data_IF_046014059171
#
_entry.id   IF_046014059171
#
_cell.length_a   1.000
_cell.length_b   1.000
_cell.length_c   1.000
_cell.angle_alpha   90.00
_cell.angle_beta   90.00
_cell.angle_gamma   90.00
#
_symmetry.space_group_name_H-M   'P 1'
#
loop_
_entity.id
_entity.type
_entity.pdbx_description
1 polymer ?
#
# COMPACT_ATOMS: atom_id res chain seq x y z
N UNK A 1 2.33 16.13 7.61
CA UNK A 1 3.06 15.33 6.93
C UNK A 1 3.68 13.88 7.26
N UNK A 2 3.52 13.24 6.66
CA UNK A 2 4.17 12.15 7.19
C UNK A 2 5.63 11.89 7.77
N UNK A 3 6.15 11.32 8.15
CA UNK A 3 7.81 11.13 8.95
C UNK A 3 8.66 11.53 7.86
N UNK A 4 9.83 12.53 7.75
CA UNK A 4 10.40 12.56 6.91
C UNK A 4 10.16 13.33 5.88
N UNK A 5 9.16 13.49 5.58
CA UNK A 5 8.43 14.25 4.22
C UNK A 5 7.96 15.65 4.62
N UNK A 6 7.92 16.41 3.78
CA UNK A 6 7.54 18.11 4.18
C UNK A 6 8.13 19.08 4.69
N UNK A 7 7.02 19.15 5.64
CA UNK A 7 7.33 19.87 6.64
C UNK A 7 7.78 18.91 7.87
N UNK A 8 7.93 17.38 8.02
CA UNK A 8 7.45 16.56 9.11
C UNK A 8 9.32 16.15 9.21
N UNK A 9 9.10 16.21 10.81
CA UNK A 9 10.64 15.43 11.45
C UNK A 9 11.09 14.80 11.22
N UNK A 10 12.27 13.96 10.91
CA UNK A 10 12.66 12.79 10.84
C UNK A 10 13.82 12.79 9.29
N UNK A 11 14.52 12.00 9.42
CA UNK A 11 15.39 11.41 7.94
C UNK A 11 14.98 10.26 7.57
N UNK A 12 14.56 9.38 7.94
CA UNK A 12 14.03 8.17 7.14
C UNK A 12 12.04 7.61 6.98
N UNK A 13 12.39 7.25 6.36
CA UNK A 13 10.31 6.56 6.85
C UNK A 13 10.60 4.77 6.24
N UNK A 14 9.81 3.82 6.59
CA UNK A 14 9.53 2.73 5.86
C UNK A 14 8.12 2.56 6.57
N UNK A 15 7.90 1.37 6.06
CA UNK A 15 5.92 0.80 5.62
C UNK A 15 5.84 0.99 7.68
N UNK A 16 6.70 0.71 8.56
CA UNK A 16 6.12 0.29 9.35
C UNK A 16 6.33 1.60 10.38
N UNK A 17 7.13 2.95 10.20
CA UNK A 17 7.31 3.95 10.75
C UNK A 17 6.16 4.74 10.17
N UNK A 18 5.39 4.51 8.79
CA UNK A 18 4.34 4.97 8.13
C UNK A 18 3.00 4.39 8.49
N UNK A 19 2.64 3.15 9.32
CA UNK A 19 1.87 2.63 9.41
C UNK A 19 1.42 2.70 11.13
N UNK A 20 3.20 3.10 11.84
CA UNK A 20 2.48 3.42 13.39
C UNK A 20 2.32 5.01 13.63
N UNK A 21 2.51 5.93 12.52
CA UNK A 21 2.46 7.66 12.16
C UNK A 21 0.77 7.29 11.79
N UNK A 22 0.03 6.75 10.98
CA UNK A 22 -1.23 6.34 10.98
C UNK A 22 -2.14 6.06 11.52
N UNK A 23 -1.30 4.63 12.69
CA UNK A 23 -2.12 5.22 13.61
C UNK A 23 -2.14 5.81 14.77
N UNK A 24 -1.23 6.23 15.05
CA UNK A 24 -1.24 7.43 15.86
C UNK A 24 -1.89 8.81 15.16
N UNK A 25 -2.00 9.50 14.04
CA UNK A 25 -2.87 10.03 13.88
C UNK A 25 -4.59 9.43 14.37
N UNK A 26 -4.65 8.61 13.96
CA UNK A 26 -5.88 7.95 13.99
C UNK A 26 -6.21 8.10 15.50
N UNK A 27 -5.51 7.55 16.00
CA UNK A 27 -6.09 7.67 17.73
C UNK A 27 -5.67 9.41 18.53
N UNK A 28 -5.37 9.68 17.61
CA UNK A 28 -5.32 11.32 18.69
C UNK A 28 -6.08 12.44 17.49
N UNK A 29 -6.32 12.42 16.63
CA UNK A 29 -7.40 13.40 15.88
C UNK A 29 -8.35 12.56 15.08
N UNK A 30 -8.67 11.15 15.48
CA UNK A 30 -9.47 10.53 14.70
C UNK A 30 -10.55 10.88 15.83
N UNK A 31 -12.21 9.59 15.24
CA UNK A 31 -11.83 8.97 14.42
C UNK A 31 -11.57 9.28 12.63
N UNK A 32 -10.64 8.59 12.11
CA UNK A 32 -10.34 8.93 10.58
C UNK A 32 -11.42 7.62 9.87
N UNK A 33 -12.06 7.76 9.35
CA UNK A 33 -12.80 6.74 8.54
C UNK A 33 -12.01 6.60 7.20
N UNK A 34 -12.05 7.49 6.51
CA UNK A 34 -11.59 7.37 5.08
C UNK A 34 -10.35 7.46 5.03
N UNK A 35 -9.74 6.68 3.87
CA UNK A 35 -8.65 6.98 3.68
C UNK A 35 -8.00 6.92 2.13
N UNK A 36 -7.29 7.36 1.93
CA UNK A 36 -6.61 7.22 0.45
C UNK A 36 -5.02 7.04 0.52
N UNK A 37 -4.17 6.40 0.06
CA UNK A 37 -2.93 5.99 -0.51
C UNK A 37 -2.62 5.97 -1.37
N UNK A 38 -1.41 5.97 -1.88
CA UNK A 38 -0.26 6.07 -3.26
C UNK A 38 0.96 4.55 -2.76
N UNK A 39 0.95 3.93 -3.79
CA UNK A 39 2.18 3.15 -3.79
C UNK A 39 2.64 2.89 -2.29
N UNK A 40 3.87 2.53 -1.54
CA UNK A 40 4.10 2.68 -0.17
C UNK A 40 3.03 3.12 0.95
N UNK A 41 2.03 4.25 0.63
CA UNK A 41 1.53 4.47 1.18
C UNK A 41 0.31 3.52 1.75
N UNK A 42 -0.09 3.01 0.53
CA UNK A 42 -1.01 1.56 0.20
C UNK A 42 -0.59 0.76 0.92
N UNK A 43 0.82 -0.06 1.30
CA UNK A 43 1.38 -1.21 1.64
C UNK A 43 1.30 -0.35 3.73
N UNK A 44 1.50 0.67 3.90
CA UNK A 44 2.00 1.52 5.20
C UNK A 44 0.52 1.26 5.80
N UNK A 45 -0.65 1.55 5.02
CA UNK A 45 -2.26 1.71 5.34
C UNK A 45 -3.19 0.15 5.82
N UNK A 46 -2.69 -0.37 4.81
CA UNK A 46 -3.49 -1.94 5.15
C UNK A 46 -2.21 -2.66 6.09
N UNK A 47 -1.18 -2.08 6.56
CA UNK A 47 -0.30 -2.93 8.05
C UNK A 47 -1.01 -1.80 8.86
N UNK A 48 -1.66 -1.05 8.98
CA UNK A 48 -2.13 0.05 9.67
C UNK A 48 -3.51 -0.52 10.19
N UNK A 49 -4.49 -0.54 9.17
CA UNK A 49 -5.79 -1.13 9.04
C UNK A 49 -5.55 -2.79 9.82
N UNK A 50 -4.90 -3.56 9.48
CA UNK A 50 -4.49 -4.68 10.32
C UNK A 50 -4.26 -4.74 12.13
N UNK A 51 -3.90 -3.02 12.09
CA UNK A 51 -4.24 -3.65 13.65
C UNK A 51 -4.98 -2.62 14.24
N UNK A 52 -5.79 -1.99 13.75
CA UNK A 52 -7.04 -1.07 14.06
C UNK A 52 -8.26 -1.55 13.98
N UNK A 53 -8.91 -1.14 15.01
CA UNK A 53 -10.75 -1.52 15.20
C UNK A 53 -11.29 -0.65 13.59
N UNK A 54 -11.72 -2.26 13.09
CA UNK A 54 -12.31 -1.12 11.96
C UNK A 54 -13.50 -2.10 11.29
N UNK A 55 -14.87 -1.55 10.56
CA UNK A 55 -15.79 -2.22 9.93
C UNK A 55 -15.91 -1.81 8.61
N UNK A 56 -17.14 -2.17 8.34
CA UNK A 56 -17.61 -1.64 6.72
C UNK A 56 -17.97 -0.09 6.62
N UNK A 57 -17.99 0.37 7.87
CA UNK A 57 -18.31 1.85 7.61
C UNK A 57 -17.10 2.70 6.98
N UNK A 58 -16.05 2.22 7.50
CA UNK A 58 -14.65 2.54 6.64
C UNK A 58 -14.62 2.59 5.47
N UNK A 59 -14.12 3.54 4.82
CA UNK A 59 -13.62 3.53 3.45
C UNK A 59 -11.84 3.25 2.59
N UNK A 60 -11.59 2.59 2.37
CA UNK A 60 -10.43 2.77 1.83
C UNK A 60 -9.97 3.37 0.42
N UNK A 61 -9.38 3.59 0.11
CA UNK A 61 -8.51 3.57 -1.50
C UNK A 61 -7.05 3.47 -1.53
N UNK A 62 -7.37 2.43 -2.05
CA UNK A 62 -5.82 2.14 -2.85
C UNK A 62 -5.27 2.61 -4.40
N UNK A 63 -4.44 3.24 -4.18
CA UNK A 63 -4.33 3.44 -5.94
C UNK A 63 -2.88 3.31 -5.79
N UNK A 64 -2.65 2.23 -6.67
CA UNK A 64 -1.08 1.72 -7.79
C UNK A 64 -0.48 1.41 -5.86
N UNK A 65 -1.08 0.26 -4.72
CA UNK A 65 -0.02 0.31 -3.87
C UNK A 65 1.43 -0.53 -3.94
N UNK A 66 2.08 -0.55 -3.13
CA UNK A 66 3.12 -1.51 -3.07
C UNK A 66 2.69 -2.83 -2.30
N UNK A 67 2.18 -3.62 -3.49
CA UNK A 67 1.22 -4.98 -2.99
C UNK A 67 2.37 -6.15 -2.23
N UNK A 68 3.42 -6.24 -2.64
CA UNK A 68 4.56 -6.87 -2.63
C UNK A 68 5.73 -6.39 -2.41
N UNK A 69 6.91 -6.74 -1.67
CA UNK A 69 7.64 -5.52 -0.76
C UNK A 69 8.85 -6.56 -1.83
N UNK A 70 8.79 -7.97 -1.82
CA UNK A 70 9.54 -8.78 -2.68
C UNK A 70 9.87 -8.80 -4.02
N UNK A 71 8.46 -8.37 -4.53
CA UNK A 71 8.83 -7.72 -5.79
C UNK A 71 9.68 -6.51 -5.95
N UNK A 72 9.07 -5.64 -5.39
CA UNK A 72 9.65 -4.15 -5.38
C UNK A 72 11.48 -4.23 -5.07
N UNK A 73 12.21 -4.72 -4.33
CA UNK A 73 13.06 -5.61 -3.70
C UNK A 73 13.64 -6.43 -4.65
N UNK A 74 13.21 -7.18 -5.26
CA UNK A 74 13.70 -8.05 -6.35
C UNK A 74 13.69 -6.98 -7.69
N UNK A 75 13.61 -5.85 -8.29
CA UNK A 75 13.42 -5.28 -9.26
C UNK A 75 14.30 -4.08 -8.88
N UNK A 76 14.30 -3.63 -7.72
CA UNK A 76 15.80 -2.23 -7.11
C UNK A 76 16.56 -3.21 -7.63
N UNK A 77 16.94 -4.38 -6.79
CA UNK A 77 18.07 -5.15 -6.40
C UNK A 77 18.78 -5.60 -8.39
N UNK A 78 17.84 -5.83 -9.03
CA UNK A 78 17.91 -6.22 -10.40
C UNK A 78 18.34 -5.06 -11.15
N UNK A 79 18.00 -3.81 -11.09
CA UNK A 79 18.48 -2.47 -11.34
C UNK A 79 19.72 -1.98 -11.10
N UNK A 80 20.05 -2.35 -10.17
CA UNK A 80 21.07 -1.62 -8.93
C UNK A 80 22.20 -2.92 -9.61
N UNK A 81 21.92 -3.96 -10.62
CA UNK A 81 23.16 -5.06 -9.96
C UNK A 81 23.53 -5.59 -9.05
N UNK A 82 23.10 -5.64 -7.94
CA UNK A 82 23.13 -6.16 -6.51
C UNK A 82 23.48 -7.53 -7.16
N UNK A 83 24.41 -8.36 -6.24
CA UNK A 83 24.18 -9.70 -6.09
C UNK A 83 23.28 -10.37 -5.14
N UNK A 84 23.64 -11.51 -5.23
CA UNK A 84 22.80 -12.50 -4.48
C UNK A 84 23.10 -12.41 -2.53
N UNK A 85 24.69 -12.06 -2.38
CA UNK A 85 24.71 -11.77 -0.68
C UNK A 85 24.28 -10.65 -0.28
N UNK A 86 24.15 -9.44 -1.13
CA UNK A 86 23.92 -7.97 -0.82
C UNK A 86 22.20 -8.29 -0.22
N UNK A 87 21.25 -8.77 -1.08
CA UNK A 87 20.03 -9.37 -1.14
C UNK A 87 20.14 -10.24 0.18
N UNK A 88 20.67 -11.32 0.47
CA UNK A 88 20.45 -11.93 1.59
C UNK A 88 20.52 -11.38 2.76
N UNK A 89 21.29 -10.46 2.97
CA UNK A 89 22.23 -9.06 3.96
C UNK A 89 20.71 -8.41 4.21
N UNK A 90 20.42 -7.68 3.12
CA UNK A 90 19.06 -7.18 3.19
C UNK A 90 17.84 -7.55 3.96
N UNK A 91 17.51 -8.80 3.80
CA UNK A 91 16.37 -9.44 4.01
C UNK A 91 16.29 -9.90 5.29
N UNK A 92 17.68 -10.19 5.81
CA UNK A 92 18.41 -10.37 7.46
C UNK A 92 18.02 -9.26 8.01
N UNK A 93 18.56 -8.30 7.51
CA UNK A 93 18.41 -6.71 7.74
C UNK A 93 16.77 -6.50 8.25
N UNK A 94 16.20 -6.33 7.15
CA UNK A 94 14.75 -5.99 7.46
C UNK A 94 13.89 -6.94 9.11
N UNK A 95 14.39 -8.25 9.01
CA UNK A 95 13.60 -9.05 9.75
C UNK A 95 14.81 -8.85 11.00
N UNK A 96 15.53 -8.38 11.13
CA UNK A 96 16.08 -8.24 12.92
C UNK A 96 15.81 -6.69 13.01
N UNK A 97 15.30 -5.94 11.99
CA UNK A 97 15.01 -4.74 12.12
C UNK A 97 13.22 -4.68 12.73
N UNK A 98 12.88 -5.34 11.70
CA UNK A 98 11.00 -5.11 12.21
C UNK A 98 10.70 -6.64 12.74
N UNK A 99 11.19 -7.06 13.15
CA UNK A 99 10.79 -8.70 13.77
C UNK A 99 9.76 -9.74 12.79
N UNK A 100 10.11 -8.91 11.82
CA UNK A 100 9.33 -9.73 10.41
C UNK A 100 9.65 -9.64 9.34
N UNK A 101 10.27 -11.40 8.64
CA UNK A 101 10.32 -11.60 6.79
C UNK A 101 9.56 -10.70 5.76
N UNK A 102 10.87 -10.41 4.95
CA UNK A 102 10.43 -9.66 3.91
C UNK A 102 9.12 -9.33 3.03
N UNK A 103 8.43 -10.98 3.38
CA UNK A 103 7.39 -10.99 2.29
C UNK A 103 6.10 -11.10 3.52
N UNK A 104 6.23 -10.62 4.61
CA UNK A 104 5.44 -10.27 5.72
C UNK A 104 4.52 -8.83 5.34
N UNK A 105 5.50 -8.41 4.86
CA UNK A 105 5.02 -6.49 3.73
C UNK A 105 4.25 -6.57 2.79
N UNK A 106 3.06 -7.44 3.07
CA UNK A 106 1.71 -7.68 1.97
C UNK A 106 0.93 -6.88 2.21
N UNK A 107 0.47 -6.11 0.95
CA UNK A 107 -1.12 -5.99 0.70
C UNK A 107 -1.67 -7.19 0.60
N UNK A 108 -1.48 -8.17 -0.03
CA UNK A 108 -2.29 -9.15 0.01
C UNK A 108 -2.47 -9.79 0.95
N UNK A 109 -1.59 -10.38 1.66
CA UNK A 109 -1.34 -10.85 3.04
C UNK A 109 -2.49 -10.35 3.85
N UNK A 110 -2.60 -8.98 3.78
CA UNK A 110 -3.59 -8.04 4.81
C UNK A 110 -5.31 -8.03 4.14
N UNK A 111 -4.91 -8.37 2.55
CA UNK A 111 -6.58 -8.08 2.16
C UNK A 111 -7.58 -9.07 2.91
N UNK A 112 -7.36 -10.09 3.11
CA UNK A 112 -8.49 -11.00 4.06
C UNK A 112 -8.96 -10.79 5.53
N UNK A 113 -7.73 -9.92 5.86
CA UNK A 113 -8.58 -9.19 7.47
C UNK A 113 -9.10 -8.00 7.36
N UNK A 114 -8.93 -7.29 6.14
CA UNK A 114 -10.40 -5.87 5.95
C UNK A 114 -11.24 -5.98 6.42
N UNK A 115 -12.17 -5.36 6.90
CA UNK A 115 -13.53 -5.24 7.02
C UNK A 115 -13.74 -4.05 6.05
N UNK A 116 -13.12 -3.13 6.16
CA UNK A 116 -13.86 -1.69 5.20
C UNK A 116 -14.03 -2.34 4.02
N UNK A 117 -14.63 -1.15 3.39
CA UNK A 117 -14.99 -1.39 1.85
C UNK A 117 -13.65 -0.56 1.43
N UNK A 118 -13.40 -1.29 0.26
CA UNK A 118 -12.19 -0.81 -0.31
C UNK A 118 -12.38 -0.35 -1.78
N UNK A 119 -11.56 0.71 -2.55
CA UNK A 119 -11.65 0.93 -3.96
C UNK A 119 -10.12 0.52 -4.02
N UNK A 120 -9.97 -0.15 -5.02
CA UNK A 120 -8.32 -0.30 -5.37
C UNK A 120 -8.23 -0.15 -7.14
N UNK A 121 -7.63 1.06 -7.36
CA UNK A 121 -7.17 1.74 -8.58
C UNK A 121 -5.76 0.78 -8.87
N UNK A 122 -5.70 0.49 -9.93
CA UNK A 122 -4.02 -0.25 -10.55
C UNK A 122 -4.12 -0.30 -12.30
N UNK A 123 -2.79 0.17 -12.29
CA UNK A 123 -3.13 0.01 -13.88
C UNK A 123 -2.41 -1.26 -14.65
N UNK A 124 -2.61 -1.61 -15.08
CA UNK A 124 -2.48 -3.22 -16.07
C UNK A 124 -0.80 -3.14 -16.91
N UNK A 125 -0.13 -1.39 -16.97
CA UNK A 125 1.29 -1.04 -17.09
C UNK A 125 1.98 -0.33 -16.15
N UNK A 126 1.58 -0.52 -14.75
CA UNK A 126 2.37 -0.47 -13.58
C UNK A 126 3.84 -1.34 -13.80
N UNK A 127 4.68 -0.11 -14.23
CA UNK A 127 6.40 -0.79 -14.27
C UNK A 127 7.06 -1.04 -12.40
N UNK A 128 6.62 -0.25 -11.65
CA UNK A 128 6.88 -0.14 -9.88
C UNK A 128 6.24 -1.19 -9.31
N UNK A 129 4.92 -1.05 -9.52
CA UNK A 129 3.82 -2.13 -8.33
C UNK A 129 3.29 -3.08 -9.63
N UNK A 130 3.55 -3.77 -10.20
CA UNK A 130 3.38 -4.81 -11.16
C UNK A 130 1.82 -5.17 -10.89
N UNK A 131 0.67 -5.65 -11.86
CA UNK A 131 -0.45 -5.87 -12.13
C UNK A 131 -0.71 -7.37 -11.39
N UNK A 132 0.28 -8.36 -11.99
CA UNK A 132 0.49 -9.71 -11.59
C UNK A 132 0.86 -9.97 -9.90
N UNK A 133 1.04 -8.93 -9.25
CA UNK A 133 1.38 -8.95 -7.65
C UNK A 133 -0.60 -8.56 -7.16
N UNK A 134 -1.19 -8.01 -7.99
CA UNK A 134 -2.59 -7.48 -7.64
C UNK A 134 -3.20 -8.99 -7.73
N UNK A 135 -3.16 -9.22 -9.01
CA UNK A 135 -4.07 -10.64 -9.56
C UNK A 135 -4.57 -11.81 -8.67
N UNK A 136 -3.85 -12.07 -7.61
CA UNK A 136 -4.18 -13.08 -6.27
C UNK A 136 -5.05 -12.22 -5.32
N UNK A 137 -5.14 -11.60 -5.23
CA UNK A 137 -6.49 -10.80 -4.30
C UNK A 137 -7.29 -10.46 -5.33
N UNK A 138 -7.24 -10.27 -6.42
CA UNK A 138 -8.81 -9.86 -7.17
C UNK A 138 -9.21 -11.54 -7.83
N UNK A 139 -8.32 -12.55 -7.93
CA UNK A 139 -9.17 -13.95 -8.21
C UNK A 139 -9.49 -14.29 -6.63
N UNK A 140 -9.10 -13.49 -5.80
CA UNK A 140 -10.14 -14.61 -4.00
C UNK A 140 -11.39 -13.78 -4.35
N UNK A 141 -11.70 -12.43 -4.95
CA UNK A 141 -13.36 -11.60 -5.37
C UNK A 141 -13.85 -11.19 -4.15
N UNK A 142 -12.91 -10.82 -3.04
CA UNK A 142 -13.22 -10.20 -2.05
C UNK A 142 -14.10 -9.68 -1.80
N UNK A 143 -15.93 -9.80 -1.32
CA UNK A 143 -16.71 -9.02 -1.51
C UNK A 143 -16.56 -7.32 -1.18
N UNK A 144 -15.54 -7.31 -0.50
CA UNK A 144 -15.73 -5.87 0.24
C UNK A 144 -14.49 -4.79 -0.72
N UNK A 145 -13.90 -5.78 -1.88
CA UNK A 145 -13.30 -5.05 -2.72
C UNK A 145 -13.49 -4.65 -3.83
N UNK A 146 -13.47 -3.75 -4.28
CA UNK A 146 -13.97 -3.31 -5.53
C UNK A 146 -12.65 -3.17 -6.70
N UNK A 147 -12.23 -3.53 -7.65
CA UNK A 147 -11.46 -3.04 -8.52
C UNK A 147 -11.63 -2.17 -9.69
N UNK A 148 -10.80 -1.39 -9.46
CA UNK A 148 -10.94 -0.32 -10.92
C UNK A 148 -9.56 -0.30 -11.66
N UNK A 149 -9.39 -0.85 -12.43
CA UNK A 149 -8.31 -1.20 -13.61
C UNK A 149 -8.07 -0.39 -14.23
N UNK A 150 -7.45 0.36 -14.37
CA UNK A 150 -7.12 0.71 -15.91
C UNK A 150 -5.65 0.65 -16.93
N UNK A 151 -5.39 1.15 -17.95
CA UNK A 151 -4.55 0.77 -18.81
C UNK A 151 -3.55 2.20 -19.14
N UNK A 152 -2.31 2.01 -19.86
CA UNK A 152 -1.62 3.23 -20.28
C UNK A 152 -1.25 4.40 -19.48
N UNK A 153 -2.08 4.24 -18.03
CA UNK A 153 -1.13 5.16 -17.46
C UNK A 153 -0.22 5.21 -16.46
N UNK A 154 0.29 4.11 -16.01
CA UNK A 154 1.08 3.55 -15.29
C UNK A 154 1.55 4.10 -13.71
N UNK A 155 2.48 3.59 -13.03
CA UNK A 155 2.75 4.11 -11.51
C UNK A 155 2.14 5.58 -11.09
N UNK A 156 2.55 6.50 -11.69
CA UNK A 156 3.13 8.17 -11.71
C UNK A 156 1.86 8.93 -12.26
N UNK A 157 1.02 8.19 -13.34
CA UNK A 157 -0.41 9.07 -13.77
C UNK A 157 -1.27 8.90 -13.30
N UNK A 158 -1.96 7.15 -13.02
CA UNK A 158 -2.82 6.46 -12.42
C UNK A 158 -3.88 7.96 -11.47
N UNK A 159 -2.64 8.15 -10.10
CA UNK A 159 -3.41 9.32 -9.64
C UNK A 159 -4.08 10.89 -9.92
N UNK A 160 -3.28 10.99 -10.85
CA UNK A 160 -3.88 12.42 -11.68
C UNK A 160 -5.10 12.65 -12.85
N UNK A 161 -5.21 10.69 -13.14
CA UNK A 161 -6.28 10.71 -14.09
C UNK A 161 -7.86 10.80 -13.56
N UNK A 162 -8.53 12.01 -14.53
CA UNK A 162 -9.53 12.50 -13.77
C UNK A 162 -10.64 11.28 -13.67
N UNK A 163 -10.79 10.00 -14.37
CA UNK A 163 -11.44 9.15 -14.44
C UNK A 163 -11.50 8.29 -12.82
N UNK A 164 -10.12 8.10 -12.34
CA UNK A 164 -9.74 7.63 -11.58
C UNK A 164 -10.08 8.49 -10.29
N UNK A 165 -10.20 10.00 -10.24
CA UNK A 165 -10.54 10.18 -9.26
C UNK A 165 -12.19 10.66 -9.23
N UNK A 166 -12.72 10.67 -10.21
CA UNK A 166 -13.93 10.48 -10.03
C UNK A 166 -14.94 9.24 -10.12
N UNK A 167 -14.05 8.22 -9.88
CA UNK A 167 -13.83 6.91 -9.41
C UNK A 167 -14.01 6.75 -7.97
N UNK A 168 -12.84 8.01 -7.82
CA UNK A 168 -12.89 8.00 -5.99
C UNK A 168 -13.67 8.70 -5.31
N UNK A 169 -14.35 9.44 -6.16
CA UNK A 169 -15.05 10.85 -5.24
C UNK A 169 -16.63 10.08 -5.12
N UNK A 170 -16.85 9.26 -6.69
CA UNK A 170 -18.27 8.47 -6.40
C UNK A 170 -17.75 7.06 -5.35
N UNK A 171 -17.39 6.92 -4.77
CA UNK A 171 -16.63 6.21 -3.46
C UNK A 171 -17.11 6.39 -2.56
N UNK A 172 -16.57 7.70 -2.07
CA UNK A 172 -16.72 8.46 -1.11
C UNK A 172 -17.96 8.91 -0.80
N UNK A 173 -18.58 9.33 -1.98
CA UNK A 173 -20.30 9.52 -1.80
C UNK A 173 -20.92 8.68 -0.72
N UNK A 174 -21.88 9.32 0.25
CA UNK A 174 -22.91 8.41 1.07
C UNK A 174 -23.62 7.63 0.45
#
# INVERSE_FOLDING_TARGET
DAPAHGRSTGRMINALIYSGFIHYVNKNYGPVTNFISHSMGGLALSLAIEKMSHDEKYKLVFIAPATETITAANSLFKFLKLDHKVREAFDKLIEEKSGFPPEWFSVARVAPSIKARVLWCHDKNDDMTPITDVEPVIEKQYPHIEFYITEGLGHRRIYRDNKVKEKILQFFAP
#
